data_IF_671151471160
#
_entry.id   IF_671151471160
#
_cell.length_a   1.000
_cell.length_b   1.000
_cell.length_c   1.000
_cell.angle_alpha   90.00
_cell.angle_beta   90.00
_cell.angle_gamma   90.00
#
_symmetry.space_group_name_H-M   'P 1'
#
loop_
_entity.id
_entity.type
_entity.pdbx_description
1 polymer ?
#
# COMPACT_ATOMS: atom_id res chain seq x y z
N UNK A 1 31.54 34.16 -27.44
CA UNK A 1 31.35 32.65 -28.24
C UNK A 1 31.38 32.08 -27.25
N UNK A 2 30.39 31.22 -27.43
CA UNK A 2 29.38 30.44 -26.36
C UNK A 2 29.65 29.02 -26.62
N UNK A 3 30.55 28.06 -26.06
CA UNK A 3 30.39 26.64 -26.13
C UNK A 3 29.46 26.16 -25.68
N UNK A 4 28.62 25.39 -26.25
CA UNK A 4 27.59 24.88 -25.64
C UNK A 4 27.63 23.46 -24.87
N UNK A 5 26.73 23.66 -23.63
CA UNK A 5 27.16 22.60 -22.54
C UNK A 5 26.34 21.35 -23.07
N UNK A 6 25.68 20.99 -24.09
CA UNK A 6 25.55 19.64 -24.31
C UNK A 6 26.09 18.40 -25.42
N UNK A 7 27.88 18.95 -25.23
CA UNK A 7 28.48 17.94 -25.70
C UNK A 7 29.15 17.06 -23.99
N UNK A 8 29.51 18.09 -23.14
CA UNK A 8 29.67 17.12 -21.46
C UNK A 8 28.83 15.93 -21.09
N UNK A 9 27.71 16.17 -21.64
CA UNK A 9 26.56 14.94 -21.23
C UNK A 9 26.63 13.96 -21.94
N UNK A 10 27.01 13.90 -22.98
CA UNK A 10 27.06 12.76 -24.14
C UNK A 10 28.42 11.62 -23.57
N UNK A 11 29.30 11.85 -23.62
CA UNK A 11 30.77 10.89 -22.48
C UNK A 11 30.44 10.29 -21.61
N UNK A 12 29.52 11.41 -20.29
CA UNK A 12 29.94 10.63 -19.06
C UNK A 12 28.87 9.56 -18.98
N UNK A 13 27.65 9.58 -19.73
CA UNK A 13 26.71 8.67 -19.85
C UNK A 13 27.27 7.45 -20.28
N UNK A 14 27.77 6.95 -21.07
CA UNK A 14 28.32 6.22 -21.69
C UNK A 14 29.42 5.45 -20.55
N UNK A 15 30.32 5.97 -20.45
CA UNK A 15 31.41 5.56 -19.38
C UNK A 15 31.26 5.02 -17.84
N UNK A 16 29.72 5.82 -17.65
CA UNK A 16 29.11 5.00 -16.16
C UNK A 16 28.15 4.00 -16.40
N UNK A 17 27.51 4.17 -17.53
CA UNK A 17 27.02 2.68 -17.55
C UNK A 17 27.94 1.02 -17.94
N UNK A 18 28.74 1.55 -18.65
CA UNK A 18 30.45 0.54 -19.02
C UNK A 18 31.05 0.07 -17.50
N UNK A 19 30.69 1.10 -17.08
CA UNK A 19 31.65 1.26 -15.67
C UNK A 19 30.91 0.02 -14.72
N UNK A 20 29.31 -0.12 -14.74
CA UNK A 20 28.30 -0.94 -14.15
C UNK A 20 28.58 -2.43 -14.81
N UNK A 21 29.41 -2.30 -16.17
CA UNK A 21 29.37 -4.10 -17.03
C UNK A 21 29.98 -4.96 -16.74
N UNK A 22 31.70 -4.55 -15.96
CA UNK A 22 32.43 -5.11 -16.36
C UNK A 22 32.40 -6.21 -14.70
N UNK A 23 31.01 -6.24 -13.98
CA UNK A 23 30.81 -7.05 -12.85
C UNK A 23 29.43 -7.25 -12.46
N UNK A 24 28.40 -7.05 -13.81
CA UNK A 24 27.28 -7.46 -12.71
C UNK A 24 26.20 -7.18 -14.11
N UNK A 25 25.61 -8.69 -14.22
CA UNK A 25 24.44 -8.71 -15.48
C UNK A 25 23.67 -7.60 -15.03
N UNK A 26 23.40 -7.08 -16.32
CA UNK A 26 22.64 -5.76 -16.76
C UNK A 26 21.13 -5.86 -16.58
N UNK A 27 20.36 -6.44 -15.77
CA UNK A 27 19.50 -6.41 -15.61
C UNK A 27 18.53 -5.98 -14.74
N UNK A 28 19.26 -5.90 -13.04
CA UNK A 28 18.84 -4.93 -12.06
C UNK A 28 19.82 -4.27 -11.53
N UNK A 29 19.46 -3.25 -10.93
CA UNK A 29 20.16 -2.24 -9.87
C UNK A 29 20.08 -3.14 -8.56
N UNK A 30 18.97 -3.63 -8.15
CA UNK A 30 18.24 -4.45 -7.13
C UNK A 30 19.55 -5.71 -6.86
N UNK A 31 20.16 -5.97 -7.52
CA UNK A 31 21.07 -6.95 -7.28
C UNK A 31 22.54 -6.57 -6.51
N UNK A 32 22.48 -5.45 -6.77
CA UNK A 32 23.83 -4.83 -5.92
C UNK A 32 23.52 -4.99 -4.44
N UNK A 33 24.79 -5.24 -3.69
CA UNK A 33 24.65 -5.34 -2.34
C UNK A 33 24.81 -4.90 -1.67
N UNK A 34 23.43 -4.80 -0.37
CA UNK A 34 23.19 -3.18 0.53
C UNK A 34 24.59 -3.08 1.19
N UNK A 35 24.65 -2.21 1.33
CA UNK A 35 25.67 -0.91 2.18
C UNK A 35 25.03 0.24 2.52
N UNK A 36 25.50 1.00 3.98
CA UNK A 36 25.23 1.83 4.36
C UNK A 36 25.83 3.35 4.15
N UNK A 37 25.39 4.30 3.70
CA UNK A 37 26.11 5.28 3.31
C UNK A 37 26.72 6.01 4.30
N UNK A 38 28.18 6.24 3.88
CA UNK A 38 29.29 6.62 5.34
C UNK A 38 30.20 5.62 5.88
N UNK A 39 29.84 4.29 4.94
CA UNK A 39 30.52 2.79 6.15
C UNK A 39 31.76 2.61 4.95
N UNK A 40 32.09 2.06 5.38
CA UNK A 40 33.90 1.94 4.53
C UNK A 40 33.74 0.99 3.60
N UNK A 41 34.17 1.32 2.70
CA UNK A 41 34.09 0.15 1.49
C UNK A 41 35.49 -0.42 0.97
N UNK A 42 35.53 -1.59 0.40
CA UNK A 42 36.55 -2.78 0.01
C UNK A 42 37.79 -1.95 -0.89
N UNK A 43 36.72 -2.03 -2.10
CA UNK A 43 37.15 -1.17 -3.37
C UNK A 43 36.74 0.08 -4.27
N UNK A 44 37.33 0.81 -4.15
CA UNK A 44 37.23 2.09 -4.69
C UNK A 44 36.48 2.06 -6.37
N UNK A 45 35.18 2.27 -6.46
CA UNK A 45 34.63 2.45 -7.40
C UNK A 45 33.82 1.41 -7.53
N UNK A 46 33.35 0.27 -6.39
CA UNK A 46 32.60 -0.43 -6.53
C UNK A 46 31.02 0.21 -6.10
N UNK A 47 30.29 -0.92 -6.59
CA UNK A 47 28.86 -0.26 -6.27
C UNK A 47 28.14 -0.99 -5.18
N UNK A 48 27.34 -0.23 -5.23
CA UNK A 48 26.30 -1.28 -3.77
C UNK A 48 25.06 -0.38 -3.34
N UNK A 49 24.18 -0.98 -2.97
CA UNK A 49 22.65 0.16 -2.59
C UNK A 49 22.43 0.53 -1.43
N UNK A 50 21.77 1.12 -0.54
CA UNK A 50 21.11 1.30 0.18
C UNK A 50 19.04 0.88 -0.51
N UNK A 51 18.06 1.23 0.74
CA UNK A 51 17.08 1.39 0.52
C UNK A 51 16.38 2.34 -0.40
N UNK A 52 17.39 3.41 -0.76
CA UNK A 52 16.38 4.49 -1.94
C UNK A 52 17.99 5.12 -2.54
N UNK A 53 19.07 4.75 -2.52
CA UNK A 53 20.31 5.34 -3.56
C UNK A 53 21.24 4.26 -3.67
N UNK A 54 21.51 4.21 -4.98
CA UNK A 54 22.74 3.31 -5.43
C UNK A 54 23.73 4.01 -4.62
N UNK A 55 24.98 3.67 -3.81
CA UNK A 55 26.41 3.86 -3.40
C UNK A 55 27.47 3.52 -4.40
N UNK A 56 28.23 4.66 -4.82
CA UNK A 56 29.76 3.86 -5.08
C UNK A 56 30.54 4.60 -3.99
N UNK A 57 31.68 3.22 -3.99
CA UNK A 57 32.81 3.29 -3.39
C UNK A 57 33.84 4.72 -3.95
N UNK A 58 33.84 5.93 -2.93
CA UNK A 58 34.44 6.91 -2.89
C UNK A 58 36.28 6.55 -3.10
N UNK A 59 36.99 7.48 -3.44
CA UNK A 59 38.59 7.33 -3.11
C UNK A 59 38.50 7.14 -1.34
N UNK A 60 38.10 8.10 -1.18
CA UNK A 60 38.15 7.91 0.59
C UNK A 60 37.31 6.28 1.21
N UNK A 61 38.07 5.64 0.23
CA UNK A 61 37.15 3.96 0.86
C UNK A 61 35.59 4.14 1.89
N UNK A 62 34.98 4.94 1.05
CA UNK A 62 33.92 5.39 1.96
C UNK A 62 32.72 5.25 0.75
N UNK A 63 31.15 4.40 1.16
CA UNK A 63 30.22 4.44 0.58
C UNK A 63 29.91 6.01 0.33
N UNK A 64 29.57 6.16 -1.12
CA UNK A 64 28.67 7.59 -1.34
C UNK A 64 27.32 7.40 -2.46
N UNK A 65 26.40 8.54 -1.73
CA UNK A 65 25.60 8.30 -2.69
C UNK A 65 25.99 8.88 -3.96
N UNK A 66 25.37 8.22 -5.55
CA UNK A 66 25.62 8.47 -6.47
C UNK A 66 24.09 8.52 -7.03
N UNK A 67 23.50 7.76 -6.99
CA UNK A 67 22.23 8.47 -7.46
C UNK A 67 20.68 7.52 -7.01
N UNK A 68 19.99 7.61 -6.88
CA UNK A 68 18.05 6.84 -6.50
C UNK A 68 18.43 6.31 -7.33
N UNK A 69 17.62 4.60 -6.57
CA UNK A 69 17.53 3.66 -7.41
C UNK A 69 16.45 3.64 -8.21
N UNK A 70 15.84 4.86 -8.15
CA UNK A 70 15.03 4.64 -9.56
C UNK A 70 15.10 5.63 -10.31
N UNK A 71 16.29 6.55 -10.21
CA UNK A 71 17.14 7.21 -11.67
C UNK A 71 17.91 6.42 -12.04
N UNK A 72 18.25 5.16 -11.33
CA UNK A 72 19.55 3.93 -11.98
C UNK A 72 18.64 3.26 -12.64
N UNK A 73 17.50 2.83 -12.82
CA UNK A 73 16.22 1.72 -12.95
C UNK A 73 16.37 2.28 -14.38
N UNK A 74 15.45 4.25 -14.08
CA UNK A 74 15.33 4.77 -15.71
C UNK A 74 16.59 4.88 -16.70
N UNK A 75 17.68 4.65 -16.03
CA UNK A 75 18.57 5.14 -17.05
C UNK A 75 19.38 3.72 -17.67
N UNK A 76 18.81 2.23 -16.74
CA UNK A 76 19.25 0.92 -17.39
C UNK A 76 18.12 0.75 -18.53
N UNK A 77 17.00 1.24 -18.57
CA UNK A 77 16.01 1.10 -19.21
C UNK A 77 15.89 1.51 -20.36
N UNK A 78 16.41 2.85 -20.19
CA UNK A 78 17.04 4.04 -21.54
C UNK A 78 18.00 3.05 -22.41
N UNK A 79 19.15 2.51 -21.17
CA UNK A 79 20.34 2.30 -22.26
C UNK A 79 20.06 0.77 -22.81
N UNK A 80 18.81 -0.05 -22.16
CA UNK A 80 18.74 -1.14 -22.78
C UNK A 80 17.87 -0.87 -24.02
N UNK A 81 16.69 0.08 -23.94
CA UNK A 81 16.10 0.31 -25.06
C UNK A 81 17.11 1.00 -26.54
N UNK A 82 17.66 1.63 -26.28
CA UNK A 82 18.94 2.51 -26.96
C UNK A 82 20.01 1.23 -27.43
N UNK A 83 20.37 -0.11 -26.61
CA UNK A 83 21.06 -1.13 -27.54
C UNK A 83 20.10 -1.68 -28.30
N UNK A 84 18.52 -2.15 -27.72
CA UNK A 84 17.88 -2.85 -28.69
C UNK A 84 17.60 -1.94 -30.07
N UNK A 85 17.44 -0.56 -30.16
CA UNK A 85 17.48 0.61 -31.01
C UNK A 85 18.81 0.24 -32.15
N UNK A 86 20.24 0.18 -31.46
CA UNK A 86 21.11 0.01 -32.63
C UNK A 86 21.12 -1.45 -33.23
N UNK A 87 20.59 -2.46 -32.52
CA UNK A 87 20.28 -3.55 -33.22
C UNK A 87 19.38 -3.79 -34.40
N UNK A 88 18.88 -3.09 -34.49
CA UNK A 88 17.50 -2.89 -35.27
C UNK A 88 18.07 -2.03 -36.78
N UNK A 89 19.39 -1.52 -36.65
CA UNK A 89 19.87 -1.14 -37.88
C UNK A 89 18.64 0.15 -38.88
N UNK A 90 19.69 1.28 -39.68
CA UNK A 90 18.90 2.10 -40.46
C UNK A 90 17.63 1.81 -41.36
N UNK A 91 16.67 2.42 -41.49
CA UNK A 91 15.68 2.46 -42.66
C UNK A 91 16.06 2.44 -43.98
N UNK A 92 15.64 1.14 -44.66
CA UNK A 92 15.79 1.30 -45.99
C UNK A 92 15.48 2.43 -47.29
N UNK A 93 15.51 3.62 -48.08
CA UNK A 93 15.00 4.07 -48.76
C UNK A 93 13.68 3.17 -49.54
N UNK A 94 12.75 4.17 -50.09
CA UNK A 94 11.80 3.09 -50.76
C UNK A 94 12.23 3.45 -52.27
N UNK A 95 12.44 2.05 -52.92
CA UNK A 95 12.76 1.68 -54.18
C UNK A 95 11.94 0.16 -54.61
N UNK A 96 11.02 0.73 -55.25
CA UNK A 96 9.91 -0.27 -56.14
C UNK A 96 10.40 -1.77 -56.22
N UNK A 97 9.23 -2.55 -55.36
CA UNK A 97 9.05 -3.97 -55.56
C UNK A 97 9.51 -4.82 -56.67
N UNK A 98 10.80 -5.50 -57.08
CA UNK A 98 10.40 -6.81 -57.48
C UNK A 98 9.60 -8.11 -56.76
N UNK A 99 8.46 -8.53 -56.99
CA UNK A 99 7.62 -9.54 -56.38
C UNK A 99 8.83 -11.07 -57.00
N UNK A 100 8.24 -11.68 -55.26
CA UNK A 100 8.95 -13.02 -55.01
C UNK A 100 7.58 -13.21 -54.17
N UNK A 101 6.97 -14.52 -54.12
CA UNK A 101 5.99 -15.38 -53.25
C UNK A 101 6.61 -15.76 -52.53
N UNK A 102 5.86 -15.85 -50.54
CA UNK A 102 5.49 -16.71 -49.88
C UNK A 102 7.17 -16.93 -49.21
N UNK A 103 7.22 -15.88 -48.48
CA UNK A 103 7.67 -16.06 -46.68
C UNK A 103 6.92 -15.04 -46.52
N UNK A 104 5.87 -15.16 -45.64
CA UNK A 104 5.04 -14.58 -44.93
C UNK A 104 5.69 -14.12 -43.13
N UNK A 105 6.25 -13.07 -42.94
CA UNK A 105 6.87 -12.61 -41.80
C UNK A 105 5.54 -12.81 -40.62
N UNK A 106 5.87 -13.68 -39.38
CA UNK A 106 5.16 -14.03 -38.64
C UNK A 106 5.12 -12.65 -38.05
N UNK A 107 4.03 -11.40 -37.85
CA UNK A 107 3.70 -10.81 -37.07
C UNK A 107 4.23 -11.01 -35.55
N UNK A 108 5.27 -9.96 -34.96
CA UNK A 108 5.33 -10.24 -33.74
C UNK A 108 4.09 -9.48 -33.43
N UNK A 109 3.45 -10.34 -32.17
CA UNK A 109 2.34 -9.98 -31.77
C UNK A 109 2.77 -8.81 -30.78
N UNK A 110 2.23 -7.81 -30.38
CA UNK A 110 2.22 -6.85 -29.44
C UNK A 110 1.61 -7.47 -27.79
N UNK A 111 2.56 -6.76 -27.05
CA UNK A 111 2.38 -7.43 -25.74
C UNK A 111 0.54 -6.95 -25.53
N UNK A 112 -0.47 -7.83 -24.74
CA UNK A 112 -1.50 -7.77 -24.48
C UNK A 112 -1.85 -6.79 -23.58
N UNK A 113 -2.47 -5.77 -22.90
CA UNK A 113 -3.10 -5.25 -22.31
C UNK A 113 -4.65 -5.13 -21.52
N UNK A 114 -5.52 -6.04 -22.35
CA UNK A 114 -6.36 -6.78 -21.61
C UNK A 114 -6.50 -8.52 -21.98
N UNK A 115 -7.72 -9.06 -22.05
CA UNK A 115 -7.94 -10.55 -21.92
C UNK A 115 -8.93 -10.86 -21.11
N UNK A 116 -9.87 -11.84 -21.66
CA UNK A 116 -11.13 -12.31 -21.85
C UNK A 116 -11.12 -13.40 -21.43
N UNK A 117 -12.13 -14.45 -21.34
CA UNK A 117 -12.55 -15.40 -21.06
C UNK A 117 -11.36 -16.79 -22.41
N UNK A 118 -10.78 -17.87 -21.40
CA UNK A 118 -9.78 -18.73 -21.82
C UNK A 118 -8.70 -18.05 -21.23
N UNK A 119 -7.65 -18.69 -21.67
CA UNK A 119 -5.98 -18.61 -20.87
C UNK A 119 -4.89 -18.00 -21.69
N UNK A 120 -4.04 -17.42 -20.86
CA UNK A 120 -3.30 -16.29 -21.46
C UNK A 120 -2.23 -16.40 -20.28
N UNK A 121 -0.69 -16.62 -20.78
CA UNK A 121 0.24 -16.23 -20.09
C UNK A 121 0.87 -15.39 -19.83
N UNK A 122 1.82 -14.67 -18.64
CA UNK A 122 1.55 -13.51 -18.41
C UNK A 122 3.56 -13.31 -18.53
N UNK A 123 4.00 -12.31 -18.69
CA UNK A 123 5.15 -11.42 -19.07
C UNK A 123 5.09 -11.16 -20.22
N UNK A 124 6.43 -10.31 -20.78
CA UNK A 124 7.18 -9.38 -21.50
C UNK A 124 6.82 -10.11 -22.94
N UNK A 125 6.57 -11.19 -23.22
CA UNK A 125 6.75 -12.12 -24.82
C UNK A 125 5.62 -11.23 -25.65
N UNK A 126 5.70 -11.11 -26.79
CA UNK A 126 4.88 -11.05 -27.78
C UNK A 126 3.30 -12.22 -28.04
N UNK A 127 2.31 -11.20 -27.76
CA UNK A 127 0.89 -11.87 -27.90
C UNK A 127 1.01 -12.56 -25.16
N UNK A 128 1.42 -12.34 -24.78
CA UNK A 128 1.40 -12.42 -23.85
C UNK A 128 0.50 -10.81 -23.27
N UNK A 129 0.02 -11.31 -21.98
CA UNK A 129 -0.13 -10.52 -20.84
C UNK A 129 0.85 -9.67 -20.03
N UNK A 130 0.93 -8.39 -20.16
CA UNK A 130 2.02 -7.81 -19.51
C UNK A 130 1.26 -7.84 -18.16
N UNK A 131 2.51 -8.37 -17.51
CA UNK A 131 2.43 -7.85 -15.92
C UNK A 131 1.72 -6.61 -15.41
N UNK A 132 1.27 -6.82 -14.00
CA UNK A 132 0.48 -5.79 -13.35
C UNK A 132 -0.79 -6.00 -12.87
N UNK A 133 -1.36 -4.83 -12.33
CA UNK A 133 -2.93 -4.76 -12.52
C UNK A 133 -4.08 -4.65 -13.23
N UNK A 134 -4.98 -5.94 -13.05
CA UNK A 134 -5.98 -5.51 -14.11
C UNK A 134 -7.43 -5.50 -13.17
N UNK A 135 -8.58 -4.95 -13.91
CA UNK A 135 -9.38 -4.91 -13.27
C UNK A 135 -10.68 -5.04 -14.55
N UNK A 136 -11.95 -5.09 -13.76
CA UNK A 136 -13.22 -5.29 -14.73
C UNK A 136 -14.49 -4.74 -13.69
N UNK A 137 -15.45 -4.72 -14.32
CA UNK A 137 -16.53 -4.58 -13.23
C UNK A 137 -17.59 -5.73 -13.65
N UNK A 138 -17.94 -5.90 -12.31
CA UNK A 138 -18.53 -7.17 -12.51
C UNK A 138 -19.89 -7.32 -12.05
N UNK A 139 -20.86 -7.23 -13.05
CA UNK A 139 -22.82 -6.95 -13.34
C UNK A 139 -23.09 -7.68 -12.21
N UNK A 140 -24.30 -6.29 -11.66
CA UNK A 140 -25.50 -7.65 -10.29
C UNK A 140 -25.64 -9.02 -10.74
N UNK A 141 -25.30 -9.33 -9.96
CA UNK A 141 -25.96 -11.31 -10.31
C UNK A 141 -25.30 -11.98 -10.60
N UNK A 142 -23.63 -11.56 -11.06
CA UNK A 142 -22.92 -11.99 -11.67
C UNK A 142 -21.73 -12.39 -10.48
N UNK A 143 -20.91 -13.32 -11.03
CA UNK A 143 -19.64 -13.39 -10.53
C UNK A 143 -18.68 -13.93 -11.25
N UNK A 144 -17.04 -13.07 -11.80
CA UNK A 144 -16.33 -13.26 -12.03
C UNK A 144 -15.19 -13.91 -11.75
N UNK A 145 -14.46 -14.71 -11.91
CA UNK A 145 -13.38 -15.98 -11.71
C UNK A 145 -11.96 -15.74 -12.69
N UNK A 146 -11.10 -15.66 -12.03
CA UNK A 146 -9.39 -15.56 -12.72
C UNK A 146 -8.92 -16.93 -11.97
N UNK A 147 -8.37 -17.94 -12.47
CA UNK A 147 -7.78 -18.71 -12.11
C UNK A 147 -6.05 -18.43 -12.31
N UNK A 148 -5.11 -18.48 -11.66
CA UNK A 148 -3.73 -18.28 -11.38
C UNK A 148 -3.04 -19.71 -11.38
N UNK A 149 -2.48 -19.87 -12.33
CA UNK A 149 -1.47 -21.08 -12.34
C UNK A 149 -0.27 -20.81 -12.50
N UNK A 150 1.10 -20.94 -11.32
CA UNK A 150 2.20 -20.70 -11.97
C UNK A 150 2.62 -21.83 -12.71
N UNK A 151 3.78 -21.27 -13.59
CA UNK A 151 3.74 -22.27 -14.89
C UNK A 151 4.91 -23.62 -14.74
N UNK A 152 5.14 -23.53 -13.16
CA UNK A 152 6.00 -24.77 -12.73
C UNK A 152 5.14 -25.56 -12.00
N UNK A 153 3.70 -25.23 -12.13
CA UNK A 153 2.48 -26.32 -11.64
C UNK A 153 2.29 -26.56 -10.01
N UNK A 154 3.04 -25.59 -9.60
CA UNK A 154 3.19 -25.57 -8.09
C UNK A 154 1.99 -24.97 -7.50
N UNK A 155 1.05 -23.90 -7.70
CA UNK A 155 0.30 -23.69 -7.11
C UNK A 155 -1.05 -23.01 -8.04
N UNK A 156 -2.25 -23.14 -7.92
CA UNK A 156 -3.27 -22.49 -8.53
C UNK A 156 -3.88 -21.84 -6.84
N UNK A 157 -4.38 -20.32 -7.75
CA UNK A 157 -5.16 -19.72 -7.29
C UNK A 157 -6.40 -19.21 -7.55
N UNK A 158 -7.72 -19.66 -6.88
CA UNK A 158 -8.83 -19.12 -7.26
C UNK A 158 -9.12 -17.74 -6.73
N UNK A 159 -9.26 -16.93 -7.39
CA UNK A 159 -9.90 -15.44 -7.08
C UNK A 159 -11.40 -15.44 -7.58
N UNK A 160 -12.42 -15.17 -6.61
CA UNK A 160 -13.84 -15.08 -6.96
C UNK A 160 -14.00 -13.83 -6.85
N UNK A 161 -14.79 -12.89 -7.82
CA UNK A 161 -15.27 -11.66 -7.98
C UNK A 161 -16.89 -11.57 -7.73
N UNK A 162 -17.27 -11.15 -6.56
CA UNK A 162 -18.60 -10.66 -6.72
C UNK A 162 -19.05 -9.07 -7.65
N UNK A 163 -20.29 -8.94 -7.68
CA UNK A 163 -20.74 -7.93 -8.26
C UNK A 163 -19.83 -6.43 -7.84
N UNK A 164 -19.76 -5.61 -8.74
CA UNK A 164 -18.93 -4.35 -8.18
C UNK A 164 -17.69 -4.03 -8.99
N UNK A 165 -16.64 -3.29 -8.79
CA UNK A 165 -15.05 -3.01 -9.14
C UNK A 165 -14.24 -4.28 -8.56
N UNK A 166 -13.80 -4.94 -9.83
CA UNK A 166 -12.77 -6.31 -9.09
C UNK A 166 -11.63 -6.17 -9.82
N UNK A 167 -10.24 -6.08 -8.82
CA UNK A 167 -8.99 -6.49 -9.49
C UNK A 167 -8.07 -7.35 -8.98
N UNK A 168 -7.46 -7.79 -9.87
CA UNK A 168 -6.32 -8.61 -9.55
C UNK A 168 -4.69 -8.05 -10.26
N UNK A 169 -3.84 -8.61 -9.22
CA UNK A 169 -2.50 -8.54 -9.93
C UNK A 169 -1.57 -10.01 -10.82
N UNK A 170 -1.86 -9.33 -11.57
CA UNK A 170 -1.10 -10.27 -12.63
C UNK A 170 0.32 -10.38 -12.56
N UNK A 171 1.39 -11.39 -11.90
CA UNK A 171 2.64 -12.09 -11.84
C UNK A 171 3.12 -12.65 -13.03
N UNK A 172 4.68 -12.10 -13.38
CA UNK A 172 5.17 -12.69 -14.30
C UNK A 172 5.55 -14.22 -13.77
N UNK A 173 5.42 -15.31 -14.86
CA UNK A 173 5.65 -16.40 -14.77
C UNK A 173 4.52 -17.08 -14.75
N UNK A 174 3.14 -16.86 -14.50
CA UNK A 174 2.05 -17.44 -14.35
C UNK A 174 1.03 -17.59 -15.62
N UNK A 175 0.12 -18.82 -15.73
CA UNK A 175 -0.66 -18.66 -16.74
C UNK A 175 -2.22 -18.20 -15.96
N UNK A 176 -3.42 -17.28 -16.84
CA UNK A 176 -4.26 -16.78 -15.67
C UNK A 176 -5.26 -17.64 -16.74
N UNK A 177 -6.47 -17.70 -16.36
CA UNK A 177 -7.60 -18.82 -17.19
C UNK A 177 -8.70 -17.61 -16.46
N UNK A 178 -9.59 -16.69 -17.07
CA UNK A 178 -10.73 -16.12 -16.82
C UNK A 178 -11.98 -16.74 -17.10
N UNK A 179 -12.90 -16.71 -16.24
CA UNK A 179 -14.44 -17.23 -16.52
C UNK A 179 -15.16 -16.82 -17.77
N UNK A 180 -16.06 -17.32 -18.10
CA UNK A 180 -16.92 -16.73 -19.33
C UNK A 180 -17.28 -15.40 -18.65
N UNK A 181 -17.83 -14.89 -19.67
CA UNK A 181 -18.61 -13.38 -19.31
C UNK A 181 -17.40 -12.02 -18.70
N UNK A 182 -16.56 -12.38 -18.23
CA UNK A 182 -15.39 -11.58 -17.69
C UNK A 182 -14.25 -11.16 -19.10
N UNK A 183 -14.01 -9.30 -18.97
CA UNK A 183 -13.17 -9.17 -19.96
C UNK A 183 -12.72 -8.02 -18.75
N UNK A 184 -10.84 -8.18 -18.60
CA UNK A 184 -10.33 -7.72 -17.60
C UNK A 184 -8.88 -6.68 -18.68
N UNK A 185 -9.27 -5.67 -17.79
CA UNK A 185 -8.37 -4.47 -18.92
C UNK A 185 -7.01 -3.71 -17.56
N UNK A 186 -6.18 -3.78 -18.09
CA UNK A 186 -5.06 -2.91 -17.20
C UNK A 186 -5.82 -1.77 -16.64
N UNK A 187 -5.88 -1.83 -15.08
CA UNK A 187 -5.76 -0.97 -14.46
C UNK A 187 -5.22 0.33 -14.36
N UNK A 188 -5.89 1.43 -14.15
CA UNK A 188 -5.38 2.59 -13.72
C UNK A 188 -4.32 2.72 -12.66
N UNK A 189 -3.50 3.61 -12.46
CA UNK A 189 -2.42 3.49 -11.25
C UNK A 189 -2.45 4.96 -10.68
N UNK A 190 -3.47 6.16 -11.49
CA UNK A 190 -3.97 7.12 -10.41
C UNK A 190 -4.75 7.39 -9.40
N UNK A 191 -5.16 8.03 -8.89
CA UNK A 191 -5.89 7.79 -7.78
C UNK A 191 -7.27 8.61 -8.17
N UNK A 192 -8.47 8.13 -7.85
CA UNK A 192 -9.74 8.29 -8.30
C UNK A 192 -10.36 8.69 -6.71
N UNK A 193 -11.31 10.21 -7.39
CA UNK A 193 -11.78 10.61 -6.04
C UNK A 193 -13.19 10.67 -6.48
N UNK A 194 -13.77 9.59 -6.78
CA UNK A 194 -15.29 9.06 -7.05
C UNK A 194 -15.49 8.67 -5.51
N UNK A 195 -16.80 8.82 -4.97
CA UNK A 195 -17.20 8.20 -3.69
C UNK A 195 -17.99 6.85 -4.10
N UNK A 196 -17.08 6.28 -3.07
CA UNK A 196 -17.32 4.91 -2.92
C UNK A 196 -19.06 3.95 -2.81
N UNK A 197 -19.46 3.82 -3.95
CA UNK A 197 -20.65 3.17 -3.62
C UNK A 197 -21.22 1.96 -4.00
N UNK A 198 -21.45 0.94 -3.44
CA UNK A 198 -21.55 -0.53 -3.54
C UNK A 198 -20.15 -1.49 -3.05
N UNK A 199 -21.27 -2.44 -3.55
CA UNK A 199 -19.96 -3.73 -3.48
C UNK A 199 -18.82 -3.69 -4.28
N UNK A 200 -17.75 -4.37 -3.84
CA UNK A 200 -17.24 -4.77 -4.71
C UNK A 200 -15.42 -4.89 -3.99
N UNK A 201 -14.36 -4.46 -4.78
CA UNK A 201 -13.27 -4.61 -4.28
C UNK A 201 -12.48 -2.85 -4.93
N UNK A 202 -11.29 -2.41 -4.05
CA UNK A 202 -11.18 -1.13 -3.81
C UNK A 202 -9.66 -1.04 -3.40
N UNK A 203 -8.66 -0.72 -4.29
CA UNK A 203 -7.38 -0.52 -4.34
C UNK A 203 -7.25 0.64 -2.98
N UNK A 204 -6.25 0.38 -2.05
CA UNK A 204 -6.24 1.32 -1.00
C UNK A 204 -5.22 2.20 -1.71
N UNK A 205 -5.53 3.45 -1.18
CA UNK A 205 -4.36 5.15 -2.08
C UNK A 205 -5.21 4.68 -3.36
N UNK A 206 -6.03 4.31 -4.31
CA UNK A 206 -6.24 4.69 -5.44
C UNK A 206 -7.63 4.58 -5.46
N UNK A 207 -8.88 3.77 -5.18
CA UNK A 207 -10.27 4.08 -5.26
C UNK A 207 -10.51 4.65 -4.20
N UNK A 208 -9.96 3.79 -2.74
CA UNK A 208 -10.57 4.43 -1.40
C UNK A 208 -8.97 4.42 -0.85
N UNK A 209 -9.35 6.31 0.37
CA UNK A 209 -8.20 6.10 0.54
C UNK A 209 -7.81 5.40 1.55
N UNK A 210 -6.94 5.57 2.92
CA UNK A 210 -6.66 5.01 3.73
C UNK A 210 -7.72 6.03 4.59
N UNK A 211 -8.35 5.28 5.93
CA UNK A 211 -8.72 5.67 6.77
C UNK A 211 -10.32 4.87 7.70
N UNK A 212 -11.02 5.81 8.47
CA UNK A 212 -12.62 5.34 8.65
C UNK A 212 -13.23 5.67 8.07
N UNK A 213 -14.30 3.90 7.99
CA UNK A 213 -15.22 3.99 7.19
C UNK A 213 -16.56 3.56 8.10
N UNK A 214 -17.46 4.24 7.99
CA UNK A 214 -19.06 3.45 8.55
C UNK A 214 -19.69 3.15 8.06
N UNK A 215 -20.33 2.01 8.12
CA UNK A 215 -21.19 1.49 7.95
C UNK A 215 -22.43 1.07 8.78
N UNK A 216 -23.80 1.26 7.69
CA UNK A 216 -25.07 1.63 8.31
C UNK A 216 -25.52 0.08 8.66
N UNK A 217 -26.26 -0.40 10.20
CA UNK A 217 -26.68 -1.91 10.00
C UNK A 217 -27.68 -2.22 9.44
N UNK A 218 -27.36 -3.31 8.54
CA UNK A 218 -28.05 -4.10 7.46
C UNK A 218 -29.71 -4.45 7.85
N UNK A 219 -30.04 -3.69 6.89
CA UNK A 219 -31.87 -3.85 7.30
C UNK A 219 -32.49 -5.36 7.48
N UNK A 220 -33.13 -5.74 8.89
CA UNK A 220 -33.54 -6.72 8.78
C UNK A 220 -34.38 -7.85 8.24
N UNK A 221 -34.08 -8.67 8.26
CA UNK A 221 -33.88 -9.73 6.87
C UNK A 221 -32.86 -9.60 5.36
N UNK A 222 -31.74 -9.06 5.66
CA UNK A 222 -30.94 -8.50 4.28
C UNK A 222 -29.37 -9.42 5.39
N UNK A 223 -28.89 -9.75 3.81
CA UNK A 223 -27.44 -10.59 4.57
C UNK A 223 -26.26 -9.55 5.55
N UNK A 224 -25.88 -10.10 6.16
CA UNK A 224 -24.74 -9.36 6.85
C UNK A 224 -23.56 -8.40 5.89
N UNK A 225 -23.28 -7.30 6.25
CA UNK A 225 -22.34 -6.83 5.83
C UNK A 225 -21.07 -7.28 5.84
N UNK A 226 -20.25 -7.50 5.02
CA UNK A 226 -19.16 -8.76 4.80
C UNK A 226 -18.05 -7.66 4.36
N UNK A 227 -16.73 -7.46 4.77
CA UNK A 227 -15.46 -6.69 4.34
C UNK A 227 -14.76 -7.56 4.60
N UNK A 228 -13.56 -7.28 3.69
CA UNK A 228 -12.24 -8.00 3.90
C UNK A 228 -11.49 -7.23 3.57
N UNK A 229 -10.59 -7.00 4.31
CA UNK A 229 -9.31 -6.12 3.94
C UNK A 229 -7.62 -7.17 3.52
N UNK A 230 -7.34 -7.25 2.30
CA UNK A 230 -6.68 -8.07 1.67
C UNK A 230 -4.69 -7.18 1.69
N UNK A 231 -3.98 -8.31 2.14
CA UNK A 231 -3.10 -8.46 1.93
C UNK A 231 -2.32 -8.18 0.86
N UNK A 232 -2.62 -8.90 -0.18
CA UNK A 232 -2.59 -8.90 -1.76
C UNK A 232 -3.46 -8.37 -2.45
N UNK A 233 -3.29 -8.11 -4.42
CA UNK A 233 -4.19 -7.86 -4.56
C UNK A 233 -4.14 -9.08 -5.86
N UNK A 234 -2.91 -10.41 -5.51
CA UNK A 234 -2.56 -11.16 -6.23
C UNK A 234 -3.38 -12.61 -5.56
N UNK A 235 -3.79 -12.76 -4.54
CA UNK A 235 -4.37 -13.71 -3.82
C UNK A 235 -3.62 -14.17 -3.01
N UNK A 236 -2.09 -13.56 -2.54
CA UNK A 236 -0.70 -14.26 -2.06
C UNK A 236 -0.90 -13.41 -0.69
N UNK A 237 -0.99 -14.00 0.70
CA UNK A 237 -0.61 -13.21 2.06
C UNK A 237 -2.23 -13.35 2.56
N UNK A 238 -3.28 -13.63 2.18
CA UNK A 238 -4.24 -13.88 2.86
C UNK A 238 -4.88 -12.30 3.41
N UNK A 239 -5.78 -12.68 4.63
CA UNK A 239 -6.56 -11.14 4.82
C UNK A 239 -5.88 -10.60 6.12
N UNK A 240 -5.84 -9.23 5.74
CA UNK A 240 -5.08 -8.44 6.87
C UNK A 240 -6.07 -7.73 7.98
N UNK A 241 -7.57 -8.08 7.71
CA UNK A 241 -8.52 -8.00 8.87
C UNK A 241 -10.07 -8.81 7.78
N UNK A 242 -11.14 -8.87 8.42
CA UNK A 242 -12.24 -9.43 7.95
C UNK A 242 -13.24 -9.57 8.84
N UNK A 243 -14.60 -8.76 8.56
CA UNK A 243 -15.90 -9.02 9.14
C UNK A 243 -17.00 -9.37 8.77
N UNK A 244 -18.15 -9.93 9.29
CA UNK A 244 -19.53 -10.13 9.10
C UNK A 244 -20.54 -9.90 10.10
N UNK A 245 -21.64 -8.83 9.83
CA UNK A 245 -22.31 -8.75 10.76
C UNK A 245 -23.47 -7.89 10.09
N UNK A 246 -24.64 -7.53 11.32
CA UNK A 246 -25.66 -6.79 10.71
C UNK A 246 -26.02 -5.69 11.69
N UNK A 247 -25.35 -5.30 12.67
CA UNK A 247 -25.15 -3.95 13.57
C UNK A 247 -24.33 -3.23 12.69
N UNK A 248 -24.40 -1.76 12.85
CA UNK A 248 -23.71 -0.95 12.54
C UNK A 248 -22.20 -1.13 12.60
N UNK A 249 -21.40 -0.99 11.55
CA UNK A 249 -19.78 -1.60 11.42
C UNK A 249 -18.91 -0.26 11.07
N UNK A 250 -17.58 -0.38 11.61
CA UNK A 250 -16.51 0.13 11.48
C UNK A 250 -15.68 -0.33 10.51
N UNK A 251 -15.11 0.02 9.58
CA UNK A 251 -14.42 -0.43 9.07
C UNK A 251 -12.78 0.78 8.87
N UNK A 252 -11.79 0.13 8.93
CA UNK A 252 -10.27 0.61 9.54
C UNK A 252 -9.62 0.29 8.35
N UNK A 253 -9.46 1.06 6.98
CA UNK A 253 -8.40 0.91 6.22
C UNK A 253 -7.18 1.27 6.49
N UNK A 254 -6.01 0.65 6.77
CA UNK A 254 -4.53 0.76 6.88
C UNK A 254 -3.59 1.65 5.96
N UNK A 255 -2.79 2.53 5.63
CA UNK A 255 -1.95 2.74 4.63
C UNK A 255 -0.64 1.02 5.04
N UNK A 256 -1.14 0.57 3.73
CA UNK A 256 -0.12 -0.65 3.32
C UNK A 256 -1.43 -1.82 2.96
N UNK A 257 -2.39 -2.00 3.75
CA UNK A 257 -3.50 -2.76 2.65
C UNK A 257 -3.27 -2.80 1.40
N UNK A 258 -3.63 -3.38 0.64
CA UNK A 258 -3.68 -3.35 -1.21
C UNK A 258 -4.87 -3.43 -1.49
N UNK A 259 -6.01 -4.28 -0.75
CA UNK A 259 -7.37 -3.78 -0.91
C UNK A 259 -8.43 -3.84 -0.13
N UNK A 260 -9.46 -2.80 -0.15
CA UNK A 260 -10.48 -3.53 1.07
C UNK A 260 -12.13 -3.95 -0.66
N UNK A 261 -12.26 -5.25 0.15
CA UNK A 261 -13.37 -5.57 -0.63
C UNK A 261 -14.63 -5.87 0.36
N UNK A 262 -15.90 -5.39 0.03
CA UNK A 262 -17.26 -4.55 0.53
C UNK A 262 -18.40 -5.71 -0.08
N UNK A 263 -19.36 -5.77 0.50
CA UNK A 263 -20.22 -7.07 0.26
C UNK A 263 -21.48 -6.82 1.17
N UNK A 264 -22.58 -6.34 0.49
CA UNK A 264 -24.08 -5.66 1.35
C UNK A 264 -23.90 -4.90 2.23
N UNK A 265 -23.01 -4.49 2.01
CA UNK A 265 -22.38 -3.09 2.95
C UNK A 265 -23.02 -1.38 2.84
N UNK A 266 -24.00 -1.51 2.05
CA UNK A 266 -24.25 0.01 1.05
C UNK A 266 -23.50 0.97 0.98
N UNK A 267 -23.68 1.96 1.57
CA UNK A 267 -22.78 3.55 1.41
C UNK A 267 -21.80 3.09 2.53
N UNK A 268 -20.52 3.46 1.66
CA UNK A 268 -19.10 3.32 2.78
C UNK A 268 -19.24 5.13 3.14
N UNK A 269 -19.76 5.44 4.36
CA UNK A 269 -19.02 7.00 4.75
C UNK A 269 -18.10 7.01 5.38
N UNK A 270 -17.04 8.29 4.39
CA UNK A 270 -15.68 8.25 5.01
C UNK A 270 -16.07 9.19 6.25
N UNK A 271 -14.97 8.51 7.69
CA UNK A 271 -14.86 9.93 8.73
C UNK A 271 -13.63 10.39 8.58
N UNK A 272 -14.13 11.87 7.96
CA UNK A 272 -12.87 12.97 7.76
C UNK A 272 -12.97 13.65 9.45
N UNK A 273 -13.93 13.74 9.88
CA UNK A 273 -14.25 14.54 11.35
C UNK A 273 -15.27 13.86 12.16
N UNK A 274 -15.18 13.42 13.13
CA UNK A 274 -15.94 12.71 13.83
C UNK A 274 -17.03 14.18 14.03
N UNK A 275 -18.54 13.81 13.86
CA UNK A 275 -19.45 15.05 14.34
C UNK A 275 -19.98 14.58 15.90
N UNK A 276 -19.67 13.77 16.55
CA UNK A 276 -19.73 13.68 17.99
C UNK A 276 -18.70 12.74 18.94
N UNK A 277 -18.22 12.27 20.57
CA UNK A 277 -17.54 11.81 20.94
C UNK A 277 -17.69 10.48 20.37
N UNK A 278 -16.53 9.79 20.42
CA UNK A 278 -16.61 8.30 20.20
C UNK A 278 -14.99 7.84 20.11
N UNK A 279 -15.28 6.45 21.21
CA UNK A 279 -14.17 5.41 21.27
C UNK A 279 -14.62 4.20 20.53
N UNK A 280 -13.51 3.41 19.78
CA UNK A 280 -14.26 2.08 18.67
C UNK A 280 -12.64 1.66 19.03
N UNK A 281 -12.96 -0.03 19.23
CA UNK A 281 -12.06 -0.75 19.28
C UNK A 281 -12.32 -2.20 18.05
N UNK A 282 -11.78 -2.61 17.30
CA UNK A 282 -11.88 -3.67 16.51
C UNK A 282 -11.00 -4.72 16.77
N UNK A 283 -11.12 -6.02 17.79
CA UNK A 283 -10.53 -6.87 18.25
C UNK A 283 -10.42 -7.85 17.63
N UNK A 284 -8.96 -8.83 17.73
CA UNK A 284 -9.03 -10.43 17.05
C UNK A 284 -9.06 -11.54 17.84
N UNK A 285 -10.21 -12.17 18.00
CA UNK A 285 -10.23 -13.85 18.28
C UNK A 285 -8.42 -14.21 19.02
N UNK A 286 -7.20 -13.73 18.37
CA UNK A 286 -6.34 -14.29 18.69
C UNK A 286 -5.41 -13.45 18.68
N UNK A 287 -5.67 -12.45 19.46
CA UNK A 287 -4.77 -11.06 19.83
C UNK A 287 -5.22 -11.12 21.76
N UNK A 288 -3.85 -10.82 22.09
CA UNK A 288 -4.00 -11.27 23.74
C UNK A 288 -4.88 -10.04 24.21
N UNK A 289 -4.53 -8.92 24.04
CA UNK A 289 -4.78 -7.49 24.36
C UNK A 289 -6.63 -7.82 24.11
N UNK A 290 -6.93 -7.84 22.79
CA UNK A 290 -8.39 -7.44 22.77
C UNK A 290 -9.16 -8.90 22.32
N UNK A 291 -8.75 -10.37 22.52
CA UNK A 291 -9.65 -11.57 22.39
C UNK A 291 -10.95 -11.55 21.47
N UNK A 292 -10.88 -10.68 20.69
CA UNK A 292 -11.72 -10.16 19.93
C UNK A 292 -12.48 -9.56 20.27
N UNK A 293 -12.65 -9.07 21.28
CA UNK A 293 -13.34 -8.10 21.90
C UNK A 293 -13.83 -6.64 20.59
N UNK A 294 -14.84 -6.39 20.19
CA UNK A 294 -15.18 -5.29 19.80
C UNK A 294 -16.27 -4.33 20.40
N UNK A 295 -15.79 -3.47 20.31
CA UNK A 295 -16.98 -1.82 20.68
C UNK A 295 -17.06 -0.64 19.99
N UNK A 296 -18.21 0.23 20.41
CA UNK A 296 -18.15 0.68 19.89
C UNK A 296 -18.84 2.19 21.13
N UNK A 297 -18.03 2.91 21.66
CA UNK A 297 -18.77 4.05 22.42
C UNK A 297 -19.23 5.19 21.81
N UNK A 298 -20.20 6.34 21.78
CA UNK A 298 -20.85 7.44 21.49
C UNK A 298 -21.18 8.37 22.67
N UNK A 299 -21.24 9.33 22.24
CA UNK A 299 -21.75 10.58 23.16
C UNK A 299 -20.99 10.42 24.45
N UNK A 300 -21.65 10.58 25.25
CA UNK A 300 -20.96 10.64 27.19
C UNK A 300 -20.96 9.05 27.61
N UNK A 301 -21.54 8.26 26.59
CA UNK A 301 -21.11 6.78 27.08
C UNK A 301 -19.73 6.46 27.61
N UNK A 302 -18.48 7.18 27.19
CA UNK A 302 -16.98 6.99 27.76
C UNK A 302 -16.54 8.26 28.59
N UNK A 303 -15.36 8.17 29.51
CA UNK A 303 -15.41 8.99 29.87
C UNK A 303 -13.83 9.99 29.23
N UNK A 304 -13.62 11.50 29.24
CA UNK A 304 -12.28 11.83 28.36
C UNK A 304 -11.89 12.31 29.61
N UNK A 305 -10.53 12.73 30.04
CA UNK A 305 -9.90 13.44 30.93
C UNK A 305 -8.31 13.96 30.90
N UNK A 306 -8.26 15.25 30.32
CA UNK A 306 -7.26 16.14 30.12
C UNK A 306 -6.03 15.90 31.50
N UNK A 307 -4.82 15.44 31.77
CA UNK A 307 -4.19 15.25 32.96
C UNK A 307 -2.60 15.86 32.70
N UNK A 308 -1.53 16.38 33.33
CA UNK A 308 -0.55 16.39 32.89
C UNK A 308 0.11 15.00 34.31
N UNK A 309 0.89 14.47 32.91
CA UNK A 309 1.39 13.18 33.41
C UNK A 309 2.88 13.26 34.51
N UNK A 310 3.20 12.49 35.08
CA UNK A 310 4.00 12.66 35.87
C UNK A 310 5.95 13.34 35.51
N UNK A 311 6.06 13.34 33.63
CA UNK A 311 7.04 14.30 32.99
C UNK A 311 6.60 15.60 32.74
N UNK A 312 5.42 16.10 33.08
CA UNK A 312 4.82 17.11 32.97
C UNK A 312 4.00 17.74 31.38
N UNK A 313 3.50 16.23 31.31
CA UNK A 313 3.08 16.16 29.29
C UNK A 313 1.52 16.27 29.81
N UNK A 314 0.72 16.88 28.35
CA UNK A 314 -0.67 16.78 28.65
C UNK A 314 -0.73 15.07 28.48
N UNK A 315 -1.81 14.68 28.99
CA UNK A 315 -1.43 13.33 28.87
C UNK A 315 -3.79 13.21 28.60
N UNK A 316 -4.35 12.76 27.30
CA UNK A 316 -5.32 12.47 27.52
C UNK A 316 -5.91 10.79 27.90
N UNK A 317 -6.72 10.59 28.38
CA UNK A 317 -6.81 9.52 29.10
C UNK A 317 -8.61 9.09 28.44
N UNK A 318 -8.49 8.22 27.48
CA UNK A 318 -10.07 7.92 27.39
C UNK A 318 -10.64 6.37 27.85
N UNK A 319 -11.34 6.45 29.12
CA UNK A 319 -11.98 5.35 29.45
C UNK A 319 -13.59 4.66 29.40
N UNK A 320 -14.01 3.63 29.05
CA UNK A 320 -14.83 3.07 28.83
C UNK A 320 -15.45 2.44 29.78
N UNK A 321 -16.96 2.59 30.15
CA UNK A 321 -17.65 1.73 31.62
C UNK A 321 -17.43 0.15 31.64
N UNK A 322 -16.70 -0.48 30.34
CA UNK A 322 -16.32 -2.02 30.33
C UNK A 322 -14.31 -1.77 31.05
N UNK A 323 -14.26 -0.67 31.48
CA UNK A 323 -13.03 -0.70 32.03
C UNK A 323 -11.58 -0.78 30.33
N UNK A 324 -11.64 -0.43 29.60
CA UNK A 324 -10.53 -0.13 28.08
C UNK A 324 -10.43 1.77 28.41
N UNK A 325 -9.38 1.45 28.62
CA UNK A 325 -8.48 2.62 28.46
C UNK A 325 -7.21 2.74 27.49
N UNK A 326 -7.50 3.89 26.55
CA UNK A 326 -6.79 4.48 25.63
C UNK A 326 -5.78 5.80 26.62
N UNK A 327 -4.49 5.93 26.15
CA UNK A 327 -3.51 7.30 26.75
C UNK A 327 -2.90 7.79 25.34
N UNK A 328 -3.47 9.34 25.10
CA UNK A 328 -2.14 9.37 24.23
C UNK A 328 -1.70 11.02 25.25
N UNK A 329 -0.64 11.17 24.72
CA UNK A 329 0.83 11.59 25.45
C UNK A 329 1.32 12.67 23.82
N UNK A 330 1.21 14.37 24.38
CA UNK A 330 1.84 15.03 23.42
C UNK A 330 3.18 15.02 23.48
N UNK A 331 3.98 15.32 22.38
CA UNK A 331 5.00 15.54 22.43
C UNK A 331 5.82 16.51 23.14
N UNK A 332 7.02 16.24 24.07
CA UNK A 332 7.83 17.18 24.74
C UNK A 332 8.14 18.82 24.43
N UNK A 333 8.48 18.78 22.93
CA UNK A 333 7.96 20.27 22.59
C UNK A 333 6.74 21.52 22.14
N UNK A 334 5.81 20.27 22.67
CA UNK A 334 4.57 21.11 22.88
C UNK A 334 3.94 21.09 21.76
N UNK A 335 4.43 20.88 20.83
CA UNK A 335 3.73 20.53 19.39
C UNK A 335 2.93 19.31 18.96
N UNK A 336 1.62 19.13 18.38
CA UNK A 336 1.26 18.04 18.05
C UNK A 336 1.24 18.17 16.57
N UNK A 337 1.99 17.24 15.32
CA UNK A 337 1.37 17.65 14.34
C UNK A 337 -0.02 16.75 13.86
N UNK A 338 -0.85 17.19 13.00
CA UNK A 338 -1.86 15.84 12.52
C UNK A 338 -0.69 15.94 11.15
N UNK A 339 -0.73 14.28 11.51
CA UNK A 339 0.21 13.47 10.19
C UNK A 339 0.13 11.54 11.03
N UNK A 340 1.09 10.93 10.58
CA UNK A 340 0.79 9.18 10.76
C UNK A 340 2.17 9.36 11.64
N UNK A 341 2.26 8.56 12.49
CA UNK A 341 3.49 7.94 13.18
C UNK A 341 3.60 6.57 13.44
N UNK A 342 4.47 6.26 13.44
CA UNK A 342 4.89 4.90 14.50
C UNK A 342 5.35 5.09 15.66
N UNK A 343 4.81 4.93 16.80
CA UNK A 343 4.69 4.97 17.98
C UNK A 343 4.94 4.42 19.18
N UNK A 344 5.61 4.46 20.36
CA UNK A 344 4.93 3.09 21.60
C UNK A 344 4.47 4.14 23.05
N UNK A 345 4.12 3.62 23.72
CA UNK A 345 3.52 4.00 24.55
C UNK A 345 4.27 4.74 25.18
N UNK A 346 5.62 5.16 25.05
CA UNK A 346 5.91 6.45 25.36
C UNK A 346 6.38 7.80 24.42
N UNK A 347 5.61 8.78 24.74
CA UNK A 347 6.29 10.31 23.86
C UNK A 347 7.51 10.55 23.69
N UNK A 348 8.06 11.16 22.47
CA UNK A 348 9.13 12.07 22.39
C UNK A 348 9.55 13.41 22.37
N UNK A 349 10.58 13.94 21.77
CA UNK A 349 10.46 15.41 21.91
C UNK A 349 9.63 15.41 20.47
N UNK A 350 9.51 14.48 19.58
CA UNK A 350 8.81 14.65 18.08
C UNK A 350 7.81 13.45 17.91
N UNK A 351 7.87 12.92 18.61
CA UNK A 351 6.49 11.93 18.76
C UNK A 351 5.37 11.79 19.47
N UNK A 352 4.05 11.28 19.75
CA UNK A 352 3.49 11.17 20.44
C UNK A 352 3.40 9.88 20.74
N UNK A 353 3.10 9.25 22.33
CA UNK A 353 2.91 8.32 23.40
C UNK A 353 1.49 8.10 22.78
N UNK A 354 0.90 6.32 22.68
CA UNK A 354 -0.01 5.87 22.56
C UNK A 354 -0.35 4.86 23.16
N UNK A 355 -1.18 3.85 24.13
CA UNK A 355 -1.18 3.37 24.85
C UNK A 355 -2.91 2.25 24.78
N UNK A 356 -3.57 1.84 24.48
CA UNK A 356 -4.55 1.18 24.59
C UNK A 356 -4.37 0.11 25.56
N UNK A 357 -5.10 0.07 26.52
CA UNK A 357 -5.50 -1.38 27.60
C UNK A 357 -6.99 -2.05 27.36
N UNK A 358 -6.50 -3.09 28.12
CA UNK A 358 -7.90 -3.84 28.23
C UNK A 358 -8.68 -4.10 29.74
N UNK A 359 -9.60 -4.64 30.10
CA UNK A 359 -9.56 -4.60 31.58
C UNK A 359 -9.08 -5.79 32.04
N UNK A 360 -7.70 -5.69 32.83
CA UNK A 360 -7.12 -6.09 33.51
C UNK A 360 -5.88 -6.75 32.78
N UNK A 361 -5.48 -6.19 31.53
CA UNK A 361 -4.46 -6.52 30.05
C UNK A 361 -3.83 -5.18 29.86
N UNK A 362 -2.93 -5.38 29.58
CA UNK A 362 -1.67 -4.19 29.11
C UNK A 362 -0.37 -4.94 28.33
N UNK A 363 -0.67 -4.56 27.03
CA UNK A 363 0.66 -4.56 26.00
C UNK A 363 1.90 -4.33 26.71
N UNK A 364 2.99 -5.32 26.93
CA UNK A 364 4.16 -5.18 27.77
C UNK A 364 5.11 -4.75 26.59
N UNK A 365 4.97 -5.32 24.97
CA UNK A 365 5.56 -4.75 23.95
C UNK A 365 4.93 -4.30 22.93
N UNK A 366 4.66 -2.45 22.80
CA UNK A 366 4.01 -1.93 22.27
C UNK A 366 4.37 -1.65 20.52
N UNK A 367 3.59 -1.79 19.37
CA UNK A 367 3.95 -1.15 18.41
C UNK A 367 2.76 -0.16 17.94
N UNK A 368 2.83 0.58 17.82
CA UNK A 368 1.21 1.77 17.13
C UNK A 368 1.64 2.12 15.92
N UNK A 369 0.98 1.91 15.13
CA UNK A 369 0.62 3.25 14.05
C UNK A 369 -0.62 4.31 14.10
N UNK A 370 -0.01 5.31 14.47
CA UNK A 370 -1.20 6.36 14.76
C UNK A 370 -1.81 7.47 13.40
N UNK A 371 -2.60 7.99 13.14
CA UNK A 371 -2.80 8.43 12.43
C UNK A 371 -3.58 9.76 13.35
N UNK A 372 -3.18 11.28 13.63
CA UNK A 372 -3.90 12.20 13.91
C UNK A 372 -4.50 13.28 12.61
N UNK A 373 -5.32 13.03 12.81
CA UNK A 373 -6.16 13.45 11.27
C UNK A 373 -6.60 14.89 11.98
N UNK A 374 -6.97 15.32 13.37
CA UNK A 374 -7.07 16.71 13.29
C UNK A 374 -7.02 17.06 14.94
N UNK A 375 -6.61 17.72 15.58
CA UNK A 375 -6.62 17.76 17.19
C UNK A 375 -6.69 20.03 17.67
N UNK A 376 -7.60 19.40 18.86
CA UNK A 376 -7.70 21.00 18.93
C UNK A 376 -6.80 21.11 20.49
N UNK A 377 -6.37 21.96 21.10
CA UNK A 377 -5.78 22.76 22.29
C UNK A 377 -6.51 23.61 22.43
N UNK A 378 -6.78 23.38 23.66
CA UNK A 378 -7.69 24.66 24.76
C UNK A 378 -6.43 25.73 24.93
N UNK A 379 -7.20 27.07 25.47
CA UNK A 379 -5.79 28.36 25.41
C UNK A 379 -4.88 27.96 26.94
N UNK A 380 -5.25 26.58 27.59
CA UNK A 380 -4.69 26.22 28.99
C UNK A 380 -3.98 25.11 27.96
N UNK A 381 -4.13 24.88 26.81
CA UNK A 381 -3.01 24.14 25.73
C UNK A 381 -3.19 22.39 26.46
N UNK A 382 -4.36 21.99 26.22
CA UNK A 382 -5.12 20.98 26.98
C UNK A 382 -5.58 20.39 25.88
N UNK A 383 -6.07 18.82 25.25
CA UNK A 383 -6.70 18.25 24.34
C UNK A 383 -8.22 18.40 24.75
N UNK A 384 -8.79 19.40 23.98
CA UNK A 384 -10.41 19.50 24.37
C UNK A 384 -11.14 18.63 23.18
N UNK A 385 -10.56 19.30 21.60
CA UNK A 385 -10.99 17.86 20.60
C UNK A 385 -9.50 16.94 19.53
N UNK A 386 -9.93 15.93 19.13
CA UNK A 386 -9.40 15.14 18.94
C UNK A 386 -10.28 14.14 17.58
N UNK A 387 -9.30 14.33 16.54
CA UNK A 387 -10.02 12.89 15.72
C UNK A 387 -8.39 12.02 15.46
N UNK A 388 -8.29 10.97 16.25
CA UNK A 388 -7.11 9.96 15.81
C UNK A 388 -7.89 8.25 15.48
N UNK A 389 -6.53 8.16 14.79
CA UNK A 389 -6.99 6.49 13.71
C UNK A 389 -5.76 5.78 14.91
N UNK A 390 -6.32 4.64 15.38
CA UNK A 390 -4.68 3.97 15.45
C UNK A 390 -4.86 2.23 15.16
N UNK A 391 -3.60 1.58 15.62
CA UNK A 391 -3.11 0.26 15.24
C UNK A 391 -1.85 0.17 15.77
N UNK A 392 -2.82 -0.76 17.40
CA UNK A 392 -2.08 -1.43 18.48
C UNK A 392 -1.59 -2.55 17.82
N UNK A 393 0.00 -3.01 18.14
CA UNK A 393 0.00 -4.66 17.63
C UNK A 393 0.90 -4.92 19.50
N UNK A 394 0.43 -5.95 19.82
CA UNK A 394 0.38 -6.05 21.43
C UNK A 394 2.01 -7.14 21.20
N UNK A 395 3.02 -7.36 21.53
CA UNK A 395 3.53 -8.90 21.29
C UNK A 395 4.10 -9.36 20.20
N UNK A 396 3.78 -8.48 19.15
CA UNK A 396 4.11 -9.08 17.61
C UNK A 396 2.98 -9.88 17.67
N UNK A 397 1.43 -9.95 18.27
CA UNK A 397 0.41 -10.22 17.91
C UNK A 397 -0.57 -10.09 16.46
N UNK A 398 -1.31 -9.80 16.63
CA UNK A 398 -2.72 -9.68 15.61
C UNK A 398 -2.89 -8.14 15.53
N UNK A 399 -3.03 -7.10 14.82
CA UNK A 399 -3.33 -5.69 14.70
C UNK A 399 -4.53 -5.39 15.37
N UNK A 400 -4.49 -4.33 16.29
CA UNK A 400 -5.82 -3.75 17.01
C UNK A 400 -6.26 -2.22 16.60
N UNK A 401 -6.99 -2.42 15.71
CA UNK A 401 -7.54 -1.18 15.13
C UNK A 401 -8.30 -0.78 15.72
N UNK A 402 -8.18 0.50 16.26
CA UNK A 402 -9.55 1.68 17.03
C UNK A 402 -9.40 3.28 16.59
N UNK A 403 -10.56 3.86 16.80
CA UNK A 403 -10.85 5.24 16.34
C UNK A 403 -10.72 6.09 18.15
N UNK A 404 -10.49 7.35 17.93
CA UNK A 404 -11.04 8.37 19.17
C UNK A 404 -10.82 9.50 18.34
N UNK A 405 -12.56 9.98 19.07
CA UNK A 405 -12.83 11.08 18.72
C UNK A 405 -13.76 11.80 19.95
N UNK A 406 -13.08 13.01 19.56
CA UNK A 406 -13.31 14.24 20.74
C UNK A 406 -14.10 15.26 19.95
N UNK A 407 -15.37 15.70 20.17
CA UNK A 407 -15.64 17.16 19.94
C UNK A 407 -15.40 17.76 20.67
N UNK A 408 -14.35 19.25 19.74
CA UNK A 408 -14.57 20.85 20.84
C UNK A 408 -15.76 20.63 21.44
N UNK A 409 -15.51 21.40 23.13
CA UNK A 409 -16.38 22.48 23.67
C UNK A 409 -17.19 22.96 23.08
#
# INVERSE_FOLDING_TARGET
MALSTKSLARLCAPLLCAALIVGCDANSVLSLSRAKSGARCSKVGAFARDNTNVLQCSKRKRWTVNMSISRAIEMIDAYNAAEAAKLAGPPPSPTAPPTDPTVSPTPWLAPLTQFSAGSVRVGNGGGWLVPGVYTTTVAPGSSCTVVRLNLDGSSALLNSFGPGPAFFEARTETLLTAGAGCTWYQAPSTPVTSALTGDGMYRVGIEIPAGFYRVAASAPGSLPCLWKRHASLDGTGGLNDSYSGTEPQVIIVVEGDKALSVSHCGTLVRENEPASNRFEVAGNPTDWLSQGVRFSYAGSSFTRTGTVNGSGRERLTVQTPTGWVATLDLPTNGSIPSGAFNVTATATATTPGFRLSAPGRVCLINQVALVVSNIHLSPAGRIDGLSLGFVQICNGGPAIPGTIAITPP
#
